data_IF_052363481799
#
_entry.id   IF_052363481799
#
_cell.length_a   1.000
_cell.length_b   1.000
_cell.length_c   1.000
_cell.angle_alpha   90.00
_cell.angle_beta   90.00
_cell.angle_gamma   90.00
#
_symmetry.space_group_name_H-M   'P 1'
#
loop_
_entity.id
_entity.type
_entity.pdbx_description
1 polymer ?
#
# COMPACT_ATOMS: atom_id res chain seq x y z
N UNK A 1 21.70 -25.60 -12.67
CA UNK A 1 21.23 -25.07 -12.63
C UNK A 1 20.34 -25.05 -11.80
N UNK A 2 19.99 -23.81 -10.86
CA UNK A 2 18.94 -24.17 -9.79
C UNK A 2 17.91 -22.73 -10.16
N UNK A 3 17.06 -23.17 -10.64
CA UNK A 3 16.24 -22.70 -11.06
C UNK A 3 15.11 -21.71 -9.35
N UNK A 4 15.45 -20.67 -8.94
CA UNK A 4 14.62 -20.46 -8.14
C UNK A 4 13.21 -19.69 -8.66
N UNK A 5 12.43 -20.79 -7.73
CA UNK A 5 10.53 -20.57 -7.76
C UNK A 5 10.27 -18.97 -7.91
N UNK A 6 9.86 -18.62 -8.48
CA UNK A 6 9.15 -17.16 -9.04
C UNK A 6 8.27 -16.70 -7.75
N UNK A 7 8.50 -16.11 -7.35
CA UNK A 7 7.74 -15.47 -5.53
C UNK A 7 6.24 -15.18 -6.20
N UNK A 8 5.72 -16.30 -6.04
CA UNK A 8 4.19 -15.62 -6.25
C UNK A 8 3.93 -14.44 -5.41
N UNK A 9 3.51 -13.04 -6.78
CA UNK A 9 2.81 -12.22 -6.12
C UNK A 9 1.42 -11.86 -4.87
N UNK A 10 2.02 -11.62 -3.89
CA UNK A 10 0.58 -11.72 -3.11
C UNK A 10 -0.38 -10.88 -3.00
N UNK A 11 -1.49 -11.73 -4.06
CA UNK A 11 -2.47 -11.14 -4.21
C UNK A 11 -3.57 -10.54 -3.08
N UNK A 12 -3.82 -9.47 -2.70
CA UNK A 12 -5.49 -9.11 -1.88
C UNK A 12 -6.96 -10.05 -2.17
N UNK A 13 -7.57 -10.73 -1.15
CA UNK A 13 -8.91 -11.40 -1.56
C UNK A 13 -9.76 -10.47 -2.07
N UNK A 14 -10.29 -10.91 -3.10
CA UNK A 14 -11.08 -10.28 -3.79
C UNK A 14 -12.22 -9.71 -2.75
N UNK A 15 -12.69 -10.85 -1.21
CA UNK A 15 -13.87 -10.92 -1.08
C UNK A 15 -13.74 -9.06 0.34
N UNK A 16 -12.38 -8.76 0.08
CA UNK A 16 -11.80 -7.85 1.20
C UNK A 16 -12.79 -6.39 0.58
N UNK A 17 -12.90 -6.57 -1.21
CA UNK A 17 -13.07 -5.34 -1.65
C UNK A 17 -14.64 -5.44 -2.08
N UNK A 18 -15.42 -6.90 -2.00
CA UNK A 18 -17.14 -7.08 -2.14
C UNK A 18 -18.18 -6.10 -1.17
N UNK A 19 -18.76 -4.72 -2.19
CA UNK A 19 -19.72 -4.82 -1.51
C UNK A 19 -19.65 -3.18 -0.61
N UNK A 20 -17.76 -2.85 -1.28
CA UNK A 20 -17.03 -1.64 -0.64
C UNK A 20 -17.71 -0.88 -1.39
N UNK A 21 -17.69 0.20 -0.90
CA UNK A 21 -18.29 1.87 -1.54
C UNK A 21 -17.50 2.67 -1.30
N UNK A 22 -16.59 2.38 -0.55
CA UNK A 22 -14.91 3.75 -0.48
C UNK A 22 -14.23 3.19 0.22
N UNK A 23 -12.98 3.73 -0.32
CA UNK A 23 -12.00 3.71 0.75
C UNK A 23 -11.06 4.75 1.39
N UNK A 24 -11.02 4.69 1.88
CA UNK A 24 -10.11 5.46 3.48
C UNK A 24 -8.44 4.85 3.21
N UNK A 25 -7.72 5.71 3.47
CA UNK A 25 -6.34 6.04 3.17
C UNK A 25 -5.92 6.79 4.82
N UNK A 26 -4.99 5.80 5.43
CA UNK A 26 -4.84 5.94 6.95
C UNK A 26 -3.14 5.88 6.39
N UNK A 27 -2.61 7.07 6.92
CA UNK A 27 -1.00 6.61 6.84
C UNK A 27 -0.28 7.11 8.58
N UNK A 28 0.36 6.50 8.31
CA UNK A 28 1.04 6.67 9.95
C UNK A 28 3.00 6.72 9.22
N UNK A 29 3.45 7.71 9.59
CA UNK A 29 4.93 7.31 9.40
C UNK A 29 5.80 7.64 11.01
N UNK A 30 6.43 6.76 11.65
CA UNK A 30 7.65 6.57 12.68
C UNK A 30 9.14 7.16 12.10
N UNK A 31 9.86 7.59 13.30
CA UNK A 31 11.16 7.90 12.90
C UNK A 31 11.55 8.25 13.90
N UNK A 32 12.73 8.65 14.00
CA UNK A 32 13.92 9.13 15.14
C UNK A 32 13.62 10.56 15.21
N UNK A 33 14.51 11.63 16.26
CA UNK A 33 14.38 12.87 16.47
C UNK A 33 15.01 13.36 15.40
N UNK A 34 14.36 14.64 15.01
CA UNK A 34 14.64 15.67 14.28
C UNK A 34 13.82 15.57 12.65
N UNK A 35 13.03 14.60 12.90
CA UNK A 35 12.11 13.73 11.76
C UNK A 35 10.80 14.47 12.02
N UNK A 36 10.59 15.87 10.98
CA UNK A 36 8.84 16.20 11.02
C UNK A 36 8.02 14.98 10.20
N UNK A 37 7.28 14.07 11.52
CA UNK A 37 6.36 13.17 11.35
C UNK A 37 5.45 13.15 10.58
N UNK A 38 4.83 14.81 11.07
CA UNK A 38 3.48 15.24 10.77
C UNK A 38 3.21 15.50 8.92
N UNK A 39 4.31 16.31 8.53
CA UNK A 39 4.47 16.63 7.17
C UNK A 39 5.01 15.82 6.59
N UNK A 40 5.75 14.33 7.26
CA UNK A 40 6.07 12.85 6.18
C UNK A 40 4.57 12.28 6.06
N UNK A 41 3.98 12.18 7.10
CA UNK A 41 2.67 11.42 6.95
C UNK A 41 1.50 12.51 5.99
N UNK A 42 1.63 13.52 6.24
CA UNK A 42 0.61 14.26 5.26
C UNK A 42 1.23 14.00 3.75
N UNK A 43 2.92 13.94 3.56
CA UNK A 43 2.98 13.63 1.73
C UNK A 43 2.84 12.09 1.51
N UNK A 44 3.07 11.77 2.31
CA UNK A 44 3.17 10.20 2.13
C UNK A 44 1.57 9.53 1.79
N UNK A 45 0.50 10.02 2.09
CA UNK A 45 -0.87 9.92 2.19
C UNK A 45 -1.45 10.75 0.84
N UNK A 46 -0.91 11.72 0.58
CA UNK A 46 -0.98 12.66 -1.00
C UNK A 46 -0.65 11.51 -1.76
N UNK A 47 0.74 11.15 -1.56
CA UNK A 47 1.34 10.20 -2.81
C UNK A 47 0.13 8.92 -3.23
N UNK A 48 0.21 8.35 -2.01
CA UNK A 48 -0.60 7.03 -2.21
C UNK A 48 -1.97 7.80 -2.75
N UNK A 49 -2.63 8.69 -2.12
CA UNK A 49 -4.17 8.88 -3.10
C UNK A 49 -4.05 9.21 -4.33
N UNK A 50 -3.01 9.74 -4.75
CA UNK A 50 -2.77 10.02 -5.81
C UNK A 50 -2.92 8.85 -7.15
N UNK A 51 -2.19 7.87 -6.51
CA UNK A 51 -1.61 6.70 -7.08
C UNK A 51 -3.19 5.86 -7.17
N UNK A 52 -3.31 5.82 -6.07
CA UNK A 52 -4.71 4.83 -5.60
C UNK A 52 -6.10 5.77 -6.49
N UNK A 53 -5.76 6.67 -6.48
CA UNK A 53 -7.10 7.30 -7.12
C UNK A 53 -7.09 6.91 -9.10
N UNK A 54 -5.77 6.52 -9.43
CA UNK A 54 -6.08 5.98 -11.08
C UNK A 54 -6.66 4.79 -11.43
N UNK A 55 -7.73 5.07 -12.30
CA UNK A 55 -8.68 4.05 -12.50
C UNK A 55 -9.63 3.47 -11.20
N UNK A 56 -9.52 4.38 -10.20
CA UNK A 56 -10.39 4.01 -8.98
C UNK A 56 -11.95 3.90 -9.09
N UNK A 57 -12.64 2.77 -8.98
CA UNK A 57 -13.99 3.15 -9.28
C UNK A 57 -14.91 3.22 -8.17
N UNK A 58 -13.96 3.95 -7.07
CA UNK A 58 -14.46 3.90 -5.23
C UNK A 58 -14.14 5.11 -4.85
N UNK A 59 -14.92 6.22 -4.73
CA UNK A 59 -14.41 7.43 -4.00
C UNK A 59 -13.19 7.11 -2.69
N UNK A 60 -12.20 7.78 -3.01
CA UNK A 60 -10.73 7.70 -1.94
C UNK A 60 -10.79 8.61 -1.48
N UNK A 61 -10.93 8.43 0.19
CA UNK A 61 -10.34 9.85 1.11
C UNK A 61 -9.19 9.24 2.25
N UNK A 62 -8.73 10.07 2.61
CA UNK A 62 -7.20 10.53 3.86
C UNK A 62 -8.05 10.34 4.96
N UNK A 63 -7.86 9.43 5.88
CA UNK A 63 -8.79 9.91 7.30
C UNK A 63 -7.44 10.19 8.31
N UNK A 64 -7.44 10.53 9.50
CA UNK A 64 -6.72 10.79 10.61
C UNK A 64 -6.51 9.39 11.51
N UNK A 65 -5.56 9.24 12.47
CA UNK A 65 -5.75 8.39 13.61
C UNK A 65 -6.72 8.54 14.30
N UNK A 66 -7.28 7.54 14.56
CA UNK A 66 -8.68 7.91 15.68
C UNK A 66 -9.96 7.95 15.07
N UNK A 67 -9.62 8.50 13.78
CA UNK A 67 -11.24 8.76 12.85
C UNK A 67 -12.04 7.46 12.58
N UNK A 68 -13.09 7.66 13.40
CA UNK A 68 -14.30 6.41 13.55
C UNK A 68 -14.72 5.85 12.05
N UNK A 69 -14.42 6.69 11.06
CA UNK A 69 -14.78 6.22 9.31
C UNK A 69 -13.87 4.63 9.52
N UNK A 70 -12.62 4.24 10.08
CA UNK A 70 -11.66 3.18 10.13
C UNK A 70 -12.77 1.98 10.27
N UNK A 71 -13.68 1.99 11.00
CA UNK A 71 -15.31 1.34 11.85
C UNK A 71 -15.78 0.93 10.51
N UNK A 72 -16.39 1.31 9.42
CA UNK A 72 -17.24 1.51 8.92
C UNK A 72 -17.30 0.82 8.08
N UNK A 73 -18.37 0.05 7.75
CA UNK A 73 -18.57 -1.51 7.33
C UNK A 73 -18.55 -1.69 6.04
N UNK A 74 -18.98 -0.51 5.37
CA UNK A 74 -19.05 -0.12 3.78
C UNK A 74 -17.38 0.38 2.99
N UNK A 75 -16.60 0.33 3.93
CA UNK A 75 -15.76 1.37 3.67
C UNK A 75 -14.37 -0.30 4.20
N UNK A 76 -13.14 -0.12 3.22
CA UNK A 76 -11.78 -0.90 3.27
C UNK A 76 -10.94 0.43 3.72
N UNK A 77 -10.49 -0.05 4.21
CA UNK A 77 -9.16 1.04 4.81
C UNK A 77 -7.76 0.55 4.71
N UNK A 78 -6.93 1.26 3.79
CA UNK A 78 -5.46 1.31 3.45
C UNK A 78 -5.02 1.78 4.53
N UNK A 79 -4.09 0.87 5.39
CA UNK A 79 -3.65 1.00 6.62
C UNK A 79 -1.81 1.35 5.54
N UNK A 80 -1.15 2.68 5.83
CA UNK A 80 0.09 2.74 5.16
C UNK A 80 0.75 3.23 6.55
N UNK A 81 1.60 1.68 6.91
CA UNK A 81 2.17 2.16 7.95
C UNK A 81 3.92 2.26 7.36
N UNK A 82 4.76 3.27 7.47
CA UNK A 82 6.11 4.01 7.18
C UNK A 82 7.21 3.86 8.14
N UNK A 83 8.59 3.94 8.33
CA UNK A 83 9.27 4.18 9.43
C UNK A 83 9.92 5.31 8.43
N UNK A 84 10.94 6.16 8.72
CA UNK A 84 11.96 6.74 8.10
C UNK A 84 13.06 6.79 9.39
N UNK A 85 14.84 6.38 8.82
CA UNK A 85 15.79 6.45 9.28
C UNK A 85 16.83 7.37 8.40
N UNK A 86 17.87 7.45 8.82
CA UNK A 86 18.30 8.68 8.49
C UNK A 86 19.55 7.79 8.08
N UNK A 87 19.90 8.44 6.46
CA UNK A 87 20.76 7.02 5.70
C UNK A 87 22.16 8.16 5.02
N UNK A 88 23.05 8.22 5.51
CA UNK A 88 24.02 9.41 5.52
C UNK A 88 23.52 10.80 5.18
N UNK A 89 22.59 11.20 4.39
CA UNK A 89 22.88 12.34 3.71
C UNK A 89 21.36 12.23 3.18
N UNK A 90 20.62 11.00 3.12
CA UNK A 90 19.28 10.59 2.64
C UNK A 90 18.70 10.01 3.48
N UNK A 91 17.81 9.88 3.20
CA UNK A 91 16.51 9.18 4.50
C UNK A 91 16.23 7.87 3.74
N UNK A 92 15.74 6.87 4.40
CA UNK A 92 15.14 5.12 3.88
C UNK A 92 14.00 5.44 4.69
N UNK A 93 13.08 5.52 3.97
CA UNK A 93 11.65 5.10 4.19
C UNK A 93 11.16 3.62 4.04
N UNK A 94 11.10 2.73 4.67
CA UNK A 94 10.28 1.47 4.75
C UNK A 94 9.39 1.39 5.31
N UNK A 95 8.45 1.09 3.93
CA UNK A 95 6.57 1.24 4.37
C UNK A 95 6.34 0.00 3.77
N UNK A 96 4.99 -0.47 4.72
CA UNK A 96 3.93 -1.57 4.20
C UNK A 96 2.69 -1.14 3.66
N UNK A 97 1.90 -1.17 2.73
CA UNK A 97 0.53 -1.48 2.33
C UNK A 97 -0.45 -2.43 3.08
N UNK A 98 -1.81 -2.24 3.78
CA UNK A 98 -2.22 -3.67 4.01
C UNK A 98 -3.59 -2.86 3.95
N UNK A 99 -4.60 -3.49 3.14
CA UNK A 99 -6.17 -3.21 3.42
C UNK A 99 -7.14 -3.74 5.11
N UNK A 100 -7.79 -3.06 5.54
CA UNK A 100 -8.59 -3.44 7.12
C UNK A 100 -9.98 -3.40 6.13
N UNK A 101 -11.22 -4.19 6.74
CA UNK A 101 -12.49 -4.00 6.79
C UNK A 101 -12.83 -4.50 7.99
N UNK A 102 -13.45 -3.50 8.77
CA UNK A 102 -14.15 -4.14 10.61
C UNK A 102 -15.03 -5.11 9.78
N UNK A 103 -15.86 -5.17 8.78
CA UNK A 103 -17.11 -6.59 8.48
C UNK A 103 -15.88 -7.73 7.96
N UNK A 104 -14.90 -8.08 7.61
CA UNK A 104 -14.52 -9.24 7.37
C UNK A 104 -14.44 -9.93 8.47
N UNK A 105 -15.45 -11.02 9.44
CA UNK A 105 -14.92 -12.07 10.32
C UNK A 105 -13.91 -12.47 10.09
N UNK A 106 -12.93 -12.48 8.68
CA UNK A 106 -11.60 -13.27 8.84
C UNK A 106 -9.98 -11.95 9.50
N UNK A 107 -10.55 -11.20 10.09
CA UNK A 107 -9.65 -10.38 11.08
C UNK A 107 -8.00 -11.03 11.09
N UNK A 108 -8.30 -12.80 10.66
CA UNK A 108 -6.75 -13.37 11.14
C UNK A 108 -5.70 -13.10 9.87
N UNK A 109 -6.18 -12.59 8.59
CA UNK A 109 -6.22 -12.71 6.78
C UNK A 109 -5.33 -11.60 7.03
N UNK A 110 -4.41 -10.95 7.53
CA UNK A 110 -4.27 -9.36 6.67
C UNK A 110 -3.04 -9.30 5.66
N UNK A 111 -3.67 -9.64 4.46
CA UNK A 111 -3.20 -9.69 3.34
C UNK A 111 -2.53 -8.53 3.16
N UNK A 112 -1.31 -7.93 2.19
CA UNK A 112 -1.38 -6.64 2.29
C UNK A 112 0.08 -7.03 1.37
N UNK A 113 0.52 -5.39 0.05
CA UNK A 113 1.97 -6.04 0.12
C UNK A 113 2.85 -6.27 0.74
N UNK A 114 3.92 -6.90 0.32
CA UNK A 114 5.07 -7.06 1.24
C UNK A 114 6.11 -5.60 1.86
N UNK A 115 6.57 -5.15 3.19
CA UNK A 115 7.37 -4.80 3.22
C UNK A 115 8.54 -4.10 1.54
N UNK A 116 8.40 -2.80 1.87
CA UNK A 116 8.84 -2.24 0.56
C UNK A 116 9.85 -0.95 1.46
N UNK A 117 11.40 -0.45 0.36
CA UNK A 117 11.98 0.36 1.24
C UNK A 117 11.97 1.60 0.11
N UNK A 118 12.49 2.35 0.01
CA UNK A 118 12.97 3.80 -1.20
C UNK A 118 13.52 4.49 -0.58
N UNK A 119 15.39 5.42 -0.84
CA UNK A 119 15.61 6.54 -0.43
C UNK A 119 15.09 7.51 -0.59
N UNK A 120 14.71 8.49 0.15
CA UNK A 120 14.03 9.60 0.02
C UNK A 120 14.49 11.21 0.35
N UNK A 121 14.39 12.03 -0.08
CA UNK A 121 15.37 12.94 -0.01
C UNK A 121 14.23 14.12 0.88
N UNK A 122 14.71 15.42 1.04
CA UNK A 122 13.89 15.88 2.35
C UNK A 122 12.18 15.90 1.75
N UNK A 123 12.40 16.18 0.35
CA UNK A 123 10.51 15.77 0.25
C UNK A 123 10.32 14.68 -0.46
N UNK A 124 9.41 13.61 0.04
CA UNK A 124 8.67 12.85 -0.60
C UNK A 124 8.16 12.74 -2.48
N UNK A 125 7.20 13.80 -2.42
CA UNK A 125 6.66 13.80 -4.13
C UNK A 125 7.92 14.23 -4.77
N UNK A 126 9.13 14.29 -4.82
CA UNK A 126 10.41 14.43 -5.77
C UNK A 126 11.50 13.27 -5.72
N UNK A 127 10.70 11.85 -5.39
CA UNK A 127 11.38 10.33 -5.10
C UNK A 127 10.69 9.31 -6.19
N UNK A 128 11.35 9.21 -7.45
CA UNK A 128 10.84 8.44 -8.42
C UNK A 128 11.15 7.26 -8.04
N UNK A 129 11.57 6.50 -6.88
CA UNK A 129 12.08 5.02 -6.44
C UNK A 129 11.07 5.00 -5.26
N UNK A 130 10.44 6.17 -4.53
CA UNK A 130 9.33 5.98 -4.00
C UNK A 130 8.16 5.52 -4.49
N UNK A 131 8.22 6.46 -5.48
CA UNK A 131 6.64 6.73 -6.28
C UNK A 131 6.56 5.37 -7.12
N UNK A 132 8.10 4.54 -7.74
CA UNK A 132 7.70 3.38 -7.84
C UNK A 132 7.77 2.04 -6.69
N UNK A 133 8.24 2.27 -5.87
CA UNK A 133 7.33 1.16 -4.70
C UNK A 133 6.42 1.71 -4.44
N UNK A 134 5.72 3.01 -4.33
CA UNK A 134 4.13 2.61 -3.84
C UNK A 134 2.93 2.03 -5.34
N UNK A 135 3.76 2.58 -6.25
CA UNK A 135 2.99 1.51 -7.43
C UNK A 135 2.62 0.49 -6.87
N UNK A 136 3.90 -0.15 -6.86
CA UNK A 136 3.92 -1.63 -6.87
C UNK A 136 2.91 -2.22 -5.91
N UNK A 137 3.44 -1.51 -4.17
CA UNK A 137 2.81 -2.26 -3.07
C UNK A 137 1.05 -1.87 -3.78
N UNK A 138 0.25 -0.92 -4.42
CA UNK A 138 -0.51 -0.41 -4.39
C UNK A 138 -1.26 -1.26 -5.60
N UNK A 139 -0.64 -1.74 -6.87
CA UNK A 139 -0.56 -2.74 -7.77
C UNK A 139 -0.97 -4.46 -7.22
N UNK A 140 -0.18 -4.73 -5.91
CA UNK A 140 -0.60 -6.04 -5.14
C UNK A 140 -1.95 -5.61 -4.11
N UNK A 141 -2.42 -4.88 -3.30
CA UNK A 141 -2.98 -4.85 -2.87
C UNK A 141 -4.24 -4.01 -3.39
N UNK A 142 -4.52 -3.16 -4.61
CA UNK A 142 -5.68 -2.68 -4.59
C UNK A 142 -6.01 -2.98 -6.47
N UNK A 143 -7.45 -4.25 -6.38
CA UNK A 143 -8.02 -4.82 -7.48
C UNK A 143 -7.63 -4.15 -8.74
N UNK A 144 -8.30 -2.93 -9.48
CA UNK A 144 -8.47 -2.20 -10.23
C UNK A 144 -6.73 -1.61 -10.69
N UNK A 145 -5.97 -1.78 -10.23
CA UNK A 145 -4.38 -1.31 -9.97
C UNK A 145 -3.82 -2.77 -10.24
N UNK A 146 -4.33 -3.75 -10.46
CA UNK A 146 -3.47 -5.42 -10.53
C UNK A 146 -3.45 -5.16 -12.23
N UNK A 147 -2.20 -5.79 -12.03
CA UNK A 147 -1.66 -6.07 -13.72
C UNK A 147 -2.55 -7.34 -14.06
N UNK A 148 -3.02 -7.47 -15.13
CA UNK A 148 -3.66 -8.93 -15.76
C UNK A 148 -2.08 -10.01 -15.69
N UNK A 149 -2.64 -11.14 -14.79
CA UNK A 149 -1.80 -11.97 -15.12
C UNK A 149 -1.70 -12.46 -16.77
N UNK A 150 -0.90 -12.49 -16.85
CA UNK A 150 -0.41 -13.13 -18.84
C UNK A 150 -1.04 -14.65 -18.29
N UNK A 151 -1.98 -15.82 -19.18
CA UNK A 151 -2.73 -16.96 -18.86
C UNK A 151 -0.43 -17.48 -19.39
N UNK A 152 -0.36 -18.56 -18.53
CA UNK A 152 0.67 -18.71 -18.60
C UNK A 152 0.60 -20.04 -19.69
N UNK A 153 1.08 -20.68 -20.65
CA UNK A 153 0.72 -21.25 -21.54
C UNK A 153 1.30 -22.72 -20.82
N UNK A 154 0.01 -23.62 -20.77
CA UNK A 154 -0.04 -24.92 -20.24
C UNK A 154 1.40 -25.49 -20.66
N UNK A 155 2.55 -26.07 -19.80
CA UNK A 155 2.96 -26.91 -20.49
C UNK A 155 2.52 -28.54 -20.92
N UNK A 156 2.14 -28.58 -21.94
CA UNK A 156 1.91 -29.85 -22.40
C UNK A 156 2.97 -31.33 -21.64
N UNK A 157 2.68 -31.63 -20.95
CA UNK A 157 3.19 -33.13 -20.47
C UNK A 157 3.02 -33.91 -21.84
N UNK A 158 4.38 -33.97 -22.51
CA UNK A 158 4.24 -35.48 -23.69
C UNK A 158 5.08 -36.59 -22.92
#
# INVERSE_FOLDING_TARGET
MVTLPGTAAASTPTLMWSGAKRVNILCNVAGGPGIDHVALTQQLCREVKRLALKRSPLPIETIAIGDPAVLGADAVTLLVHASVARHGKDRLLAFNVRPYRTSSEQASVLFGAPPRAATISTYIARSPALDAALAAALSETLPWLARPVAPQPLKSRR
#
